data_IF_376789139457
#
_entry.id   IF_376789139457
#
_cell.length_a   1.000
_cell.length_b   1.000
_cell.length_c   1.000
_cell.angle_alpha   90.00
_cell.angle_beta   90.00
_cell.angle_gamma   90.00
#
_symmetry.space_group_name_H-M   'P 1'
#
loop_
_entity.id
_entity.type
_entity.pdbx_description
1 polymer ?
#
# COMPACT_ATOMS: atom_id res chain seq x y z
N UNK A 1 0.42 -20.80 -38.44
CA UNK A 1 -0.97 -20.89 -37.74
C UNK A 1 -0.32 -21.75 -36.22
N UNK A 2 -1.25 -20.93 -35.67
CA UNK A 2 -1.37 -21.02 -33.67
C UNK A 2 0.01 -20.52 -32.94
N UNK A 3 -0.55 -19.94 -31.60
CA UNK A 3 -1.68 -18.68 -31.29
C UNK A 3 -1.36 -17.82 -30.25
N UNK A 4 -1.52 -16.96 -29.56
CA UNK A 4 -1.36 -16.10 -28.92
C UNK A 4 -1.51 -16.61 -27.50
N UNK A 5 -0.72 -16.49 -26.38
CA UNK A 5 -1.02 -16.96 -25.09
C UNK A 5 0.07 -17.83 -24.23
N UNK A 6 1.30 -17.19 -24.20
CA UNK A 6 2.38 -17.61 -23.54
C UNK A 6 3.10 -16.00 -22.75
N UNK A 7 2.64 -15.62 -21.87
CA UNK A 7 3.68 -14.91 -21.22
C UNK A 7 4.80 -15.57 -20.29
N UNK A 8 5.62 -15.80 -20.49
CA UNK A 8 7.02 -15.93 -19.97
C UNK A 8 6.94 -15.66 -18.31
N UNK A 9 6.52 -16.42 -17.31
CA UNK A 9 6.64 -15.93 -15.90
C UNK A 9 8.14 -15.60 -15.36
N UNK A 10 7.60 -14.10 -15.03
CA UNK A 10 9.31 -13.62 -14.90
C UNK A 10 10.64 -14.44 -13.83
N UNK A 11 11.43 -14.52 -14.23
CA UNK A 11 12.02 -15.27 -13.13
C UNK A 11 12.18 -15.21 -11.88
N UNK A 12 12.64 -16.33 -11.13
CA UNK A 12 11.98 -16.39 -9.40
C UNK A 12 13.32 -15.22 -8.88
N UNK A 13 12.76 -14.29 -8.57
CA UNK A 13 13.78 -12.42 -8.64
C UNK A 13 13.51 -11.06 -8.63
N UNK A 14 12.89 -10.94 -9.46
CA UNK A 14 12.29 -10.03 -10.18
C UNK A 14 11.44 -9.16 -9.76
N UNK A 15 10.03 -10.03 -9.54
CA UNK A 15 8.93 -9.47 -8.67
C UNK A 15 8.39 -9.03 -7.99
N UNK A 16 8.33 -7.82 -7.36
CA UNK A 16 7.78 -7.10 -5.59
C UNK A 16 7.32 -8.13 -4.81
N UNK A 17 7.17 -7.59 -3.82
CA UNK A 17 6.46 -8.52 -2.72
C UNK A 17 5.14 -7.69 -2.56
N UNK A 18 3.78 -8.21 -2.73
CA UNK A 18 2.83 -6.88 -2.15
C UNK A 18 2.64 -7.27 -1.07
N UNK A 19 3.05 -7.64 -0.13
CA UNK A 19 2.96 -7.69 1.42
C UNK A 19 4.00 -6.16 1.59
N UNK A 20 5.39 -6.23 1.10
CA UNK A 20 5.90 -4.77 1.12
C UNK A 20 5.24 -3.47 0.74
N UNK A 21 4.71 -4.06 -0.90
CA UNK A 21 4.25 -2.86 -1.57
C UNK A 21 2.90 -2.53 -0.54
N UNK A 22 2.31 -3.11 -0.12
CA UNK A 22 0.95 -2.62 0.77
C UNK A 22 1.48 -1.61 2.21
N UNK A 23 2.87 -2.11 2.54
CA UNK A 23 3.19 -1.46 3.68
C UNK A 23 3.94 0.09 3.23
N UNK A 24 4.77 -0.16 1.95
CA UNK A 24 5.03 1.21 0.83
C UNK A 24 4.16 2.32 1.02
N UNK A 25 2.69 1.63 0.93
CA UNK A 25 1.76 2.37 0.11
C UNK A 25 0.66 3.09 1.76
N UNK A 26 1.16 2.14 2.77
CA UNK A 26 0.86 2.74 3.99
C UNK A 26 -0.75 1.95 4.31
N UNK A 27 -1.40 0.69 3.45
CA UNK A 27 -2.04 -0.25 3.77
C UNK A 27 -1.44 -1.53 4.73
N UNK A 28 -2.10 -1.98 5.21
CA UNK A 28 -2.38 -3.24 5.89
C UNK A 28 -1.64 -4.55 5.31
N UNK A 29 -0.98 -4.97 6.06
CA UNK A 29 -0.53 -6.28 4.93
C UNK A 29 -1.28 -7.18 4.97
N UNK A 30 -1.47 -7.76 4.12
CA UNK A 30 -2.52 -8.75 3.50
C UNK A 30 -3.79 -8.39 2.94
N UNK A 31 -3.68 -6.44 2.51
CA UNK A 31 -4.85 -5.71 1.95
C UNK A 31 -5.62 -6.26 1.21
N UNK A 32 -4.53 -6.90 -0.16
CA UNK A 32 -4.77 -6.74 -1.19
C UNK A 32 -5.05 -8.13 -1.99
N UNK A 33 -5.28 -9.07 -0.21
CA UNK A 33 -5.25 -10.60 -0.25
C UNK A 33 -6.62 -10.73 -0.15
N UNK A 34 -7.13 -11.80 -0.80
CA UNK A 34 -8.52 -12.40 -0.50
C UNK A 34 -8.77 -13.24 0.30
N UNK A 35 -8.08 -13.60 1.07
CA UNK A 35 -7.85 -14.09 2.66
C UNK A 35 -8.60 -13.19 3.61
N UNK A 36 -9.35 -13.51 4.83
CA UNK A 36 -9.41 -12.39 5.93
C UNK A 36 -8.49 -12.36 6.72
N UNK A 37 -8.01 -10.68 6.78
CA UNK A 37 -7.58 -10.49 7.95
C UNK A 37 -7.68 -10.40 9.20
N UNK A 38 -6.82 -10.97 9.89
CA UNK A 38 -6.77 -11.18 11.58
C UNK A 38 -7.07 -9.31 11.61
N UNK A 39 -8.01 -9.41 13.14
CA UNK A 39 -7.96 -8.46 14.29
C UNK A 39 -7.03 -7.70 14.66
N UNK A 40 -5.66 -8.69 14.53
CA UNK A 40 -4.60 -8.23 15.06
C UNK A 40 -3.78 -7.41 14.30
N UNK A 41 -3.50 -7.88 12.56
CA UNK A 41 -3.13 -7.27 11.72
C UNK A 41 -3.80 -6.02 11.57
N UNK A 42 -5.25 -5.58 11.40
CA UNK A 42 -5.54 -4.76 11.00
C UNK A 42 -5.38 -3.64 13.22
N UNK A 43 -5.25 -4.22 13.90
CA UNK A 43 -5.40 -3.15 15.26
C UNK A 43 -3.42 -2.73 14.95
N UNK A 44 -3.01 -3.28 14.85
CA UNK A 44 -0.70 -3.06 14.59
C UNK A 44 -1.38 -2.01 13.30
N UNK A 45 -1.65 -2.28 12.07
CA UNK A 45 -2.45 -1.16 11.51
C UNK A 45 -2.70 0.08 11.45
N UNK A 46 -4.01 0.22 12.29
CA UNK A 46 -4.41 1.09 13.37
C UNK A 46 -4.11 2.24 13.67
N UNK A 47 -3.02 1.21 14.68
CA UNK A 47 -2.14 1.79 15.73
C UNK A 47 -1.27 2.98 15.01
N UNK A 48 -0.83 2.18 14.22
CA UNK A 48 1.02 2.62 13.19
C UNK A 48 -0.15 4.10 12.78
N UNK A 49 -1.03 3.84 11.92
CA UNK A 49 -1.76 5.15 11.72
C UNK A 49 -1.97 6.27 12.03
N UNK A 50 -2.49 6.16 13.47
CA UNK A 50 -2.85 6.92 14.45
C UNK A 50 -1.36 7.46 15.11
N UNK A 51 -0.08 6.75 14.36
CA UNK A 51 1.22 7.55 14.75
C UNK A 51 1.22 6.67 15.90
N UNK A 52 1.42 5.92 16.45
CA UNK A 52 1.99 5.15 17.63
C UNK A 52 3.06 4.45 16.91
N UNK A 53 4.53 4.07 18.08
CA UNK A 53 5.45 3.59 17.20
C UNK A 53 4.96 2.03 17.84
N UNK A 54 5.02 1.51 16.20
CA UNK A 54 4.81 -0.14 16.79
C UNK A 54 5.87 -0.76 16.12
N UNK A 55 6.56 -2.20 16.41
CA UNK A 55 7.31 -2.74 16.16
C UNK A 55 6.82 -3.28 14.65
N UNK A 56 8.09 -3.19 13.84
CA UNK A 56 7.74 -3.35 12.65
C UNK A 56 8.55 -5.01 12.29
N UNK A 57 7.66 -6.06 11.45
CA UNK A 57 8.34 -7.30 11.25
C UNK A 57 9.23 -6.78 9.61
N UNK A 58 10.41 -7.56 9.57
CA UNK A 58 11.03 -7.73 8.50
C UNK A 58 10.38 -8.21 7.32
N UNK A 59 9.79 -6.96 6.30
CA UNK A 59 8.63 -7.44 5.18
C UNK A 59 10.21 -7.41 3.88
N UNK A 60 10.38 -7.95 3.10
CA UNK A 60 11.31 -8.24 2.27
C UNK A 60 11.26 -7.58 0.84
N UNK A 61 11.99 -6.62 0.14
CA UNK A 61 10.99 -6.29 -0.92
C UNK A 61 10.95 -7.21 -2.27
N UNK A 62 11.37 -7.95 -2.42
CA UNK A 62 11.29 -9.06 -3.26
C UNK A 62 11.78 -10.84 -2.56
N UNK A 63 11.34 -11.67 -3.97
CA UNK A 63 11.79 -13.31 -3.08
C UNK A 63 10.12 -13.61 -2.00
N UNK A 64 9.05 -13.15 -2.36
CA UNK A 64 8.31 -13.50 -1.55
C UNK A 64 7.87 -14.90 -2.64
N UNK A 65 7.08 -15.84 -1.43
CA UNK A 65 6.33 -16.86 -2.20
C UNK A 65 5.12 -16.69 -1.47
N UNK A 66 4.16 -15.85 -1.56
CA UNK A 66 2.86 -15.19 -1.60
C UNK A 66 1.77 -15.51 -2.37
N UNK A 67 0.66 -15.83 -1.94
CA UNK A 67 -0.84 -16.70 -2.94
C UNK A 67 -0.94 -15.08 -3.75
N UNK A 68 -1.72 -15.67 -4.84
CA UNK A 68 -1.95 -14.18 -5.21
C UNK A 68 -0.98 -13.22 -6.27
N UNK A 69 0.23 -13.39 -6.01
CA UNK A 69 1.42 -12.22 -5.85
C UNK A 69 0.53 -11.40 -6.90
N UNK A 70 0.64 -11.81 -8.16
CA UNK A 70 0.83 -10.91 -9.69
C UNK A 70 -0.87 -9.99 -9.23
N UNK A 71 -2.00 -10.49 -9.33
CA UNK A 71 -3.19 -10.08 -8.90
C UNK A 71 -3.06 -8.58 -7.96
N UNK A 72 -2.74 -9.04 -6.64
CA UNK A 72 -2.24 -8.25 -5.49
C UNK A 72 -1.22 -7.60 -6.24
N UNK A 73 -0.26 -7.35 -6.59
CA UNK A 73 0.23 -6.28 -7.46
C UNK A 73 -0.19 -5.34 -8.68
N UNK A 74 -1.34 -5.73 -9.09
CA UNK A 74 -2.29 -5.27 -9.92
C UNK A 74 -3.31 -4.60 -9.39
N UNK A 75 -3.60 -5.30 -8.36
CA UNK A 75 -5.15 -4.14 -7.50
C UNK A 75 -4.56 -2.96 -6.49
N UNK A 76 -3.03 -2.99 -6.43
CA UNK A 76 -2.57 -1.62 -5.43
C UNK A 76 -2.61 -1.03 -6.66
N UNK A 77 -2.02 -1.16 -7.64
CA UNK A 77 -1.96 -0.21 -8.79
C UNK A 77 -0.18 0.13 -8.98
N UNK A 78 0.12 0.91 -10.03
CA UNK A 78 1.51 1.24 -9.99
C UNK A 78 1.21 3.30 -10.06
N UNK A 79 -0.07 3.60 -9.79
CA UNK A 79 -0.04 4.78 -10.11
C UNK A 79 -0.54 5.46 -8.93
N UNK A 80 -0.83 5.66 -8.36
CA UNK A 80 -1.94 6.32 -6.70
C UNK A 80 -1.26 6.06 -5.56
N UNK A 81 -0.54 6.48 -5.09
CA UNK A 81 -0.07 6.12 -3.40
C UNK A 81 -1.02 6.93 -2.58
N UNK A 82 -1.91 5.80 -1.79
CA UNK A 82 -3.00 6.47 -0.46
C UNK A 82 -2.36 7.53 0.30
N UNK A 83 -1.11 7.54 0.59
CA UNK A 83 -0.71 7.87 1.61
C UNK A 83 -0.13 9.41 1.13
N UNK A 84 0.28 9.55 -0.34
CA UNK A 84 0.45 11.00 -1.06
C UNK A 84 -0.96 11.62 -1.29
N UNK A 85 -1.87 11.40 -1.39
CA UNK A 85 -3.54 12.15 -1.40
C UNK A 85 -3.76 12.22 -0.07
N UNK A 86 -3.92 11.43 0.87
CA UNK A 86 -3.98 11.82 2.69
C UNK A 86 -2.79 13.15 3.09
N UNK A 87 -1.81 12.93 2.75
CA UNK A 87 -0.49 13.99 2.59
C UNK A 87 -1.00 15.65 2.14
N UNK A 88 -1.42 15.34 1.02
CA UNK A 88 -2.19 16.43 0.10
C UNK A 88 -3.37 17.15 0.54
N UNK A 89 -4.02 16.17 1.00
CA UNK A 89 -5.28 16.64 1.46
C UNK A 89 -5.36 17.13 2.55
N UNK A 90 -4.57 17.18 3.89
CA UNK A 90 -4.00 17.62 4.66
C UNK A 90 -3.82 18.82 4.77
N UNK A 91 -2.63 18.98 3.82
CA UNK A 91 -1.60 20.02 3.87
C UNK A 91 -2.68 21.26 3.25
N UNK A 92 -3.17 20.99 2.43
CA UNK A 92 -4.48 21.80 1.44
C UNK A 92 -5.84 22.36 2.64
N UNK A 93 -6.15 21.53 3.42
CA UNK A 93 -6.95 21.77 4.55
C UNK A 93 -6.25 22.95 5.44
N UNK A 94 -5.09 22.76 5.41
CA UNK A 94 -4.40 24.05 7.08
C UNK A 94 -3.87 24.98 5.92
N UNK A 95 -4.01 25.18 4.49
CA UNK A 95 -3.77 26.07 3.89
C UNK A 95 -5.14 26.85 3.75
N UNK A 96 -6.18 26.43 3.43
CA UNK A 96 -7.58 26.67 3.75
C UNK A 96 -7.98 27.43 4.86
N UNK A 97 -7.55 27.16 5.77
CA UNK A 97 -7.96 27.62 7.48
C UNK A 97 -6.98 28.92 7.37
N UNK A 98 -5.78 28.56 6.91
CA UNK A 98 -4.62 30.24 7.24
C UNK A 98 -4.98 30.84 6.54
N UNK A 99 -5.59 30.87 5.02
CA UNK A 99 -6.61 31.51 4.40
C UNK A 99 -7.58 32.58 5.05
N UNK A 100 -8.08 31.54 5.27
CA UNK A 100 -9.90 32.02 5.95
C UNK A 100 -9.71 32.52 6.78
N UNK A 101 -8.31 32.87 7.99
CA UNK A 101 -8.35 33.45 9.06
C UNK A 101 -7.15 35.07 8.26
N UNK A 102 -6.62 35.18 7.33
CA UNK A 102 -6.16 35.93 6.79
C UNK A 102 -6.98 37.35 5.98
N UNK A 103 -8.43 36.50 5.18
CA UNK A 103 -9.42 37.01 4.68
C UNK A 103 -10.25 37.91 5.73
N UNK A 104 -10.69 37.28 6.52
CA UNK A 104 -11.87 37.37 7.40
C UNK A 104 -11.27 38.27 8.83
N UNK A 105 -10.16 38.48 9.25
CA UNK A 105 -9.23 39.14 9.67
C UNK A 105 -8.78 40.25 9.73
#
# INVERSE_FOLDING_TARGET
>A
MVRYGGQETPEIGETLNPDWVEWLMGWPTGWSSTELMSKETFGKWLDAANGKQIEMDFIPRSKANVKGKIARIKAIGNGQVPQTVAFVWELLGDFSKKLGKFVLG
#
